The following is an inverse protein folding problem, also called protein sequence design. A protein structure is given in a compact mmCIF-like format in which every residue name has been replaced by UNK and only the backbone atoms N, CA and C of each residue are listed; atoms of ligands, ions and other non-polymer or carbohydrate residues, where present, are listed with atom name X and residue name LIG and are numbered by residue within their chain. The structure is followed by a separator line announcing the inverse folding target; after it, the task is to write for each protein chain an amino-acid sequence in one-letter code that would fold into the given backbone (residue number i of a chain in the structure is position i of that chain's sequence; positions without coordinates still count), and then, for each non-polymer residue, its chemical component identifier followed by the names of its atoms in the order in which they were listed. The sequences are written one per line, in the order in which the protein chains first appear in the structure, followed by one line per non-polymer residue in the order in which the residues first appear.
data_IF_695840053288
#
_entry.id   IF_695840053288
#
_cell.length_a   1.000
_cell.length_b   1.000
_cell.length_c   1.000
_cell.angle_alpha   90.00
_cell.angle_beta   90.00
_cell.angle_gamma   90.00
#
_symmetry.space_group_name_H-M   'P 1'
#
loop_
_entity.id
_entity.type
_entity.pdbx_description
1 polymer ?
#
# COMPACT_ATOMS: atom_id res chain seq x y z
N UNK A 1 10.23 -21.26 -72.45
CA UNK A 1 9.96 -20.03 -71.29
C UNK A 1 9.45 -21.19 -70.39
N UNK A 2 9.91 -21.70 -69.31
CA UNK A 2 9.39 -22.39 -68.47
C UNK A 2 9.95 -22.17 -66.86
N UNK A 3 9.06 -21.25 -66.05
CA UNK A 3 9.65 -20.80 -64.61
C UNK A 3 9.93 -22.13 -63.94
N UNK A 4 10.84 -21.62 -63.37
CA UNK A 4 11.10 -22.50 -62.11
C UNK A 4 10.60 -21.94 -60.42
N UNK A 5 8.82 -22.46 -59.82
CA UNK A 5 8.39 -21.76 -58.98
C UNK A 5 9.82 -22.70 -58.16
N UNK A 6 10.73 -21.46 -57.34
CA UNK A 6 11.42 -22.05 -56.70
C UNK A 6 10.23 -21.95 -55.17
N UNK A 7 9.60 -23.33 -54.87
CA UNK A 7 9.19 -23.28 -53.16
C UNK A 7 10.63 -23.18 -52.29
N UNK A 8 10.28 -21.69 -51.51
CA UNK A 8 10.63 -21.62 -50.35
C UNK A 8 10.77 -22.32 -49.55
N UNK A 9 11.75 -23.10 -49.07
CA UNK A 9 11.44 -24.30 -47.86
C UNK A 9 10.58 -23.67 -46.82
N UNK A 10 9.93 -24.39 -46.12
CA UNK A 10 8.90 -23.82 -45.35
C UNK A 10 9.96 -23.72 -43.91
N UNK A 11 9.76 -22.43 -43.45
CA UNK A 11 10.13 -22.15 -42.33
C UNK A 11 9.70 -22.93 -40.92
N UNK A 12 10.99 -23.39 -40.34
CA UNK A 12 10.48 -24.00 -39.21
C UNK A 12 9.99 -23.48 -38.44
N UNK A 13 8.88 -23.71 -38.35
CA UNK A 13 7.84 -23.54 -37.04
C UNK A 13 8.32 -24.33 -35.48
N UNK A 14 9.02 -23.27 -35.08
CA UNK A 14 9.55 -24.09 -33.72
C UNK A 14 8.01 -24.43 -33.08
N UNK A 15 7.83 -25.74 -32.67
CA UNK A 15 6.97 -25.79 -31.68
C UNK A 15 6.19 -24.76 -31.10
N UNK A 16 4.81 -24.43 -30.52
CA UNK A 16 4.53 -23.33 -29.90
C UNK A 16 5.09 -23.81 -28.47
N UNK A 17 5.91 -23.14 -27.53
CA UNK A 17 6.37 -23.51 -26.67
C UNK A 17 5.29 -23.39 -25.54
N UNK A 18 4.76 -24.57 -25.01
CA UNK A 18 3.57 -24.92 -23.69
C UNK A 18 3.81 -23.82 -23.04
N UNK A 19 2.45 -22.99 -23.10
CA UNK A 19 2.86 -21.89 -21.63
C UNK A 19 2.51 -22.60 -20.03
N UNK A 20 3.31 -21.78 -19.08
CA UNK A 20 3.20 -22.70 -18.32
C UNK A 20 1.87 -22.50 -17.66
N UNK A 21 1.82 -23.89 -16.79
CA UNK A 21 0.43 -23.83 -15.51
C UNK A 21 -0.12 -22.77 -14.83
N UNK A 22 -0.52 -22.37 -14.49
CA UNK A 22 -1.24 -21.19 -13.97
C UNK A 22 -0.55 -20.98 -12.13
N UNK A 23 -0.05 -20.53 -11.57
CA UNK A 23 0.88 -20.49 -10.50
C UNK A 23 0.41 -19.84 -9.52
N UNK A 24 -1.31 -19.97 -9.64
CA UNK A 24 -2.34 -19.87 -8.37
C UNK A 24 -3.65 -20.42 -8.65
N UNK A 25 -4.21 -21.38 -7.76
CA UNK A 25 -5.48 -22.27 -8.05
C UNK A 25 -6.42 -20.81 -8.04
N UNK A 26 -7.55 -21.58 -9.24
CA UNK A 26 -8.20 -20.65 -9.86
C UNK A 26 -9.33 -20.38 -9.27
N UNK A 27 -9.65 -21.00 -7.65
CA UNK A 27 -10.42 -20.60 -6.50
C UNK A 27 -10.05 -19.53 -5.43
N UNK A 28 -8.56 -18.73 -5.74
CA UNK A 28 -7.68 -18.23 -4.93
C UNK A 28 -8.08 -17.09 -4.56
N UNK A 29 -9.26 -16.47 -4.07
CA UNK A 29 -9.67 -15.04 -3.42
C UNK A 29 -9.32 -14.83 -2.39
N UNK A 30 -8.86 -13.70 -2.35
CA UNK A 30 -7.83 -12.68 -1.29
C UNK A 30 -8.73 -11.66 -1.24
N UNK A 31 -9.58 -11.11 -1.80
CA UNK A 31 -10.73 -9.83 -1.37
C UNK A 31 -11.02 -9.45 -0.22
N UNK A 32 -11.08 -10.49 0.67
CA UNK A 32 -10.88 -9.79 2.16
C UNK A 32 -9.92 -9.98 2.91
N UNK A 33 -8.60 -10.19 2.13
CA UNK A 33 -7.80 -9.62 2.86
C UNK A 33 -7.02 -8.39 2.06
N UNK A 34 -7.33 -6.95 2.77
CA UNK A 34 -6.84 -5.61 2.47
C UNK A 34 -5.34 -5.81 2.44
N UNK A 35 -4.45 -6.08 3.54
CA UNK A 35 -3.06 -6.10 3.71
C UNK A 35 -2.74 -7.49 2.67
N UNK A 36 -1.23 -6.65 1.64
CA UNK A 36 -0.90 -7.36 0.70
C UNK A 36 0.56 -7.73 1.64
N UNK A 37 1.52 -9.23 2.00
CA UNK A 37 2.94 -8.81 2.33
C UNK A 37 3.27 -8.47 0.50
N UNK A 38 4.65 -7.73 1.13
CA UNK A 38 5.11 -6.88 0.42
C UNK A 38 6.66 -6.79 0.50
N UNK A 39 7.53 -7.68 0.32
CA UNK A 39 8.95 -7.79 0.76
C UNK A 39 10.14 -6.66 0.26
N UNK A 40 9.98 -5.87 1.18
CA UNK A 40 10.91 -4.55 0.61
C UNK A 40 12.25 -4.88 0.11
N UNK A 41 13.15 -5.48 0.77
CA UNK A 41 14.53 -5.87 0.42
C UNK A 41 14.34 -6.21 -1.51
N UNK A 42 13.19 -7.15 -1.28
CA UNK A 42 13.64 -8.28 -2.63
C UNK A 42 12.87 -7.22 -3.79
N UNK A 43 12.24 -5.96 -3.04
CA UNK A 43 11.31 -4.84 -4.38
C UNK A 43 12.51 -4.09 -4.50
N UNK A 44 13.53 -3.65 -3.42
CA UNK A 44 14.38 -2.37 -3.68
C UNK A 44 15.77 -3.19 -4.50
N UNK A 45 16.12 -4.19 -4.52
CA UNK A 45 17.19 -4.70 -4.50
C UNK A 45 17.02 -5.27 -6.17
N UNK A 46 15.83 -5.25 -6.57
CA UNK A 46 15.58 -5.51 -8.29
C UNK A 46 16.01 -4.52 -9.02
N UNK A 47 16.08 -5.46 -10.33
CA UNK A 47 16.07 -4.79 -11.66
C UNK A 47 15.00 -3.93 -12.08
N UNK A 48 13.40 -4.44 -11.38
CA UNK A 48 12.64 -3.34 -11.23
C UNK A 48 12.56 -1.75 -10.96
N UNK A 49 13.65 -1.66 -9.74
CA UNK A 49 13.60 -0.49 -8.83
C UNK A 49 15.24 0.32 -9.48
N UNK A 50 16.33 -0.74 -10.08
CA UNK A 50 16.68 -0.05 -10.36
C UNK A 50 16.93 1.06 -11.72
N UNK A 51 16.17 0.15 -12.65
CA UNK A 51 16.07 0.48 -14.52
C UNK A 51 14.46 1.19 -14.91
N UNK A 52 13.23 0.95 -13.77
CA UNK A 52 12.13 1.59 -13.78
C UNK A 52 12.68 3.45 -13.53
N UNK A 53 11.71 3.97 -14.49
CA UNK A 53 11.57 5.63 -14.48
C UNK A 53 10.16 5.78 -12.86
N UNK A 54 10.09 6.58 -11.88
CA UNK A 54 9.23 6.71 -11.33
C UNK A 54 7.66 6.33 -11.59
N UNK A 55 7.27 6.73 -12.96
CA UNK A 55 6.05 6.80 -13.47
C UNK A 55 5.84 4.88 -13.63
N UNK A 56 6.72 4.64 -14.32
CA UNK A 56 6.82 2.95 -14.54
C UNK A 56 6.47 2.56 -13.32
N UNK A 57 7.57 2.50 -12.44
CA UNK A 57 7.27 2.23 -11.02
C UNK A 57 6.14 1.93 -10.06
N UNK A 58 5.62 3.26 -10.41
CA UNK A 58 4.03 3.54 -9.85
C UNK A 58 3.00 2.71 -10.33
N UNK A 59 3.02 2.48 -11.88
CA UNK A 59 2.63 1.77 -12.72
C UNK A 59 2.91 -0.04 -12.63
N UNK A 60 3.78 -0.30 -12.39
CA UNK A 60 4.44 -1.53 -11.40
C UNK A 60 3.82 -2.47 -10.59
N UNK A 61 3.66 -1.38 -9.57
CA UNK A 61 3.30 -1.26 -8.07
C UNK A 61 1.60 -1.55 -8.19
N UNK A 62 0.84 -0.35 -8.90
CA UNK A 62 -0.34 -0.63 -8.45
C UNK A 62 -0.91 -1.48 -9.26
N UNK A 63 -0.31 -2.71 -10.71
CA UNK A 63 -0.87 -3.87 -10.90
C UNK A 63 -0.43 -4.69 -10.09
N UNK A 64 0.37 -4.92 -9.01
CA UNK A 64 0.40 -5.80 -8.32
C UNK A 64 -0.46 -5.81 -7.12
N UNK A 65 -0.41 -4.95 -6.67
CA UNK A 65 -1.33 -4.97 -5.56
C UNK A 65 -3.09 -4.72 -6.49
N UNK A 66 -3.20 -4.24 -7.47
CA UNK A 66 -4.49 -4.86 -8.39
C UNK A 66 -4.55 -6.62 -8.32
N UNK A 67 -3.29 -7.14 -8.78
CA UNK A 67 -3.36 -8.70 -9.19
C UNK A 67 -3.89 -9.48 -7.53
N UNK A 68 -3.48 -8.71 -6.59
CA UNK A 68 -3.58 -9.37 -5.51
C UNK A 68 -5.09 -9.36 -5.00
N UNK A 69 -6.05 -8.31 -5.53
CA UNK A 69 -7.54 -8.38 -5.58
C UNK A 69 -8.24 -8.55 -6.77
N UNK A 70 -7.48 -9.69 -7.76
CA UNK A 70 -8.03 -10.52 -8.56
C UNK A 70 -8.32 -12.11 -8.05
N UNK A 71 -9.28 -12.57 -8.85
CA UNK A 71 -9.26 -14.05 -8.66
C UNK A 71 -9.22 -14.79 -9.99
N UNK A 72 -8.27 -15.14 -10.66
CA UNK A 72 -7.21 -16.10 -9.73
C UNK A 72 -6.73 -14.69 -9.16
N UNK A 73 -5.84 -14.84 -7.33
CA UNK A 73 -4.73 -14.13 -7.05
C UNK A 73 -3.57 -14.11 -7.20
N UNK A 74 -2.81 -12.91 -7.39
CA UNK A 74 -2.09 -12.68 -8.05
C UNK A 74 -1.78 -12.67 -10.21
N UNK A 75 -2.85 -12.88 -10.45
CA UNK A 75 -3.10 -12.81 -11.63
C UNK A 75 -3.77 -11.41 -12.12
N UNK A 76 -3.42 -11.07 -13.10
CA UNK A 76 -3.98 -9.98 -14.59
C UNK A 76 -5.00 -10.38 -15.48
N UNK A 77 -5.66 -10.03 -16.20
CA UNK A 77 -6.51 -10.00 -17.45
C UNK A 77 -5.32 -9.32 -18.03
N UNK A 78 -4.79 -10.56 -19.46
CA UNK A 78 -3.97 -9.97 -20.35
C UNK A 78 -4.81 -8.80 -21.54
N UNK A 79 -5.04 -8.17 -21.03
CA UNK A 79 -5.65 -6.77 -22.29
C UNK A 79 -5.02 -5.48 -22.33
N UNK A 80 -4.53 -4.82 -22.72
CA UNK A 80 -4.10 -3.48 -22.58
C UNK A 80 -4.62 -2.67 -22.04
N UNK A 81 -6.00 -2.84 -22.51
CA UNK A 81 -6.78 -1.36 -22.25
C UNK A 81 -7.23 -1.47 -20.51
N UNK A 82 -7.42 -2.91 -20.05
CA UNK A 82 -7.81 -2.75 -18.94
C UNK A 82 -6.58 -2.96 -18.20
N UNK A 83 -5.53 -3.34 -18.34
CA UNK A 83 -3.94 -2.88 -17.90
C UNK A 83 -3.70 -1.56 -17.85
N UNK A 84 -4.12 0.01 -18.96
CA UNK A 84 -3.64 0.88 -18.69
C UNK A 84 -4.85 1.48 -17.79
N UNK A 85 -5.81 0.96 -17.48
CA UNK A 85 -6.91 1.30 -16.58
C UNK A 85 -6.20 1.13 -15.21
N UNK A 86 -5.71 -0.47 -15.11
CA UNK A 86 -5.76 -1.02 -13.40
C UNK A 86 -4.34 -0.28 -12.93
N UNK A 87 -2.99 0.10 -14.19
CA UNK A 87 -1.73 0.83 -13.67
C UNK A 87 -2.06 2.11 -13.17
N UNK A 88 -3.51 3.07 -13.77
CA UNK A 88 -3.29 4.41 -13.67
C UNK A 88 -2.69 4.72 -14.61
N UNK A 89 -2.04 4.23 -15.72
CA UNK A 89 -0.36 4.90 -16.82
C UNK A 89 -1.75 5.74 -18.06
N UNK A 90 -3.12 5.42 -17.79
CA UNK A 90 -3.80 6.03 -18.95
C UNK A 90 -3.39 5.86 -20.65
N UNK A 91 -3.31 6.79 -21.14
CA UNK A 91 -2.56 7.17 -22.37
C UNK A 91 -1.09 7.23 -22.44
N UNK A 92 -0.47 7.01 -21.53
CA UNK A 92 1.24 6.49 -21.57
C UNK A 92 1.42 4.94 -21.30
N UNK A 93 0.30 4.33 -21.35
CA UNK A 93 0.76 2.87 -21.18
C UNK A 93 1.23 2.32 -22.30
N UNK A 94 1.07 2.28 -23.67
CA UNK A 94 2.84 2.15 -24.37
C UNK A 94 3.79 2.21 -24.12
N UNK A 95 4.06 2.90 -23.88
CA UNK A 95 5.87 3.70 -23.28
C UNK A 95 5.96 3.16 -21.48
N UNK A 96 4.70 2.68 -20.60
CA UNK A 96 5.40 2.21 -19.75
C UNK A 96 5.08 1.01 -19.15
N UNK A 97 4.21 0.23 -20.36
CA UNK A 97 4.12 -1.13 -20.20
C UNK A 97 5.34 -2.23 -20.29
N UNK A 98 6.37 -1.65 -20.75
CA UNK A 98 7.54 -2.96 -20.87
C UNK A 98 7.67 -2.65 -19.29
N UNK A 99 8.25 -1.42 -18.72
CA UNK A 99 8.36 -1.67 -17.35
C UNK A 99 7.32 -2.10 -16.29
N UNK A 100 6.05 -1.58 -16.67
CA UNK A 100 5.42 -2.19 -15.80
C UNK A 100 4.96 -3.57 -15.62
N UNK A 101 5.14 -4.20 -16.76
CA UNK A 101 5.06 -5.69 -16.99
C UNK A 101 6.37 -6.46 -16.92
N UNK A 102 7.12 -5.68 -16.17
CA UNK A 102 8.60 -6.39 -15.81
C UNK A 102 8.09 -7.84 -14.69
N UNK A 103 8.91 -8.56 -15.30
CA UNK A 103 9.03 -10.11 -14.96
C UNK A 103 7.40 -10.88 -14.58
N UNK A 104 6.40 -10.63 -15.77
CA UNK A 104 5.16 -10.92 -15.82
C UNK A 104 4.92 -12.09 -16.75
N UNK A 105 4.82 -13.41 -16.17
CA UNK A 105 4.36 -14.48 -17.59
C UNK A 105 3.07 -14.87 -17.56
N UNK A 106 3.16 -14.97 -18.80
CA UNK A 106 1.85 -15.68 -19.87
C UNK A 106 1.32 -17.13 -19.47
N UNK A 107 0.33 -17.32 -18.60
CA UNK A 107 0.32 -19.04 -18.43
C UNK A 107 -0.95 -19.46 -19.58
N UNK A 108 -1.16 -20.86 -19.09
CA UNK A 108 -2.01 -21.60 -20.33
C UNK A 108 -3.51 -20.99 -19.95
N UNK A 109 -4.11 -20.24 -19.29
CA UNK A 109 -5.39 -19.74 -18.82
C UNK A 109 -5.19 -17.88 -19.33
N UNK A 110 -4.16 -17.84 -20.49
CA UNK A 110 -4.56 -16.36 -20.83
C UNK A 110 -4.08 -15.42 -19.99
N UNK A 111 -4.29 -15.59 -18.60
CA UNK A 111 -3.33 -14.40 -17.72
C UNK A 111 -2.23 -13.78 -17.74
N UNK A 112 -2.15 -12.84 -16.99
CA UNK A 112 -0.31 -12.94 -16.80
C UNK A 112 -0.33 -12.66 -15.11
N UNK A 113 1.18 -13.90 -14.88
CA UNK A 113 1.21 -14.00 -13.51
C UNK A 113 2.74 -13.56 -13.11
N UNK A 114 2.70 -13.44 -12.02
CA UNK A 114 3.74 -12.73 -11.45
C UNK A 114 4.20 -13.37 -10.58
N UNK A 115 5.29 -14.28 -10.63
CA UNK A 115 5.93 -15.46 -9.65
C UNK A 115 5.74 -14.64 -8.29
N UNK A 116 6.89 -13.26 -8.15
CA UNK A 116 6.77 -13.05 -6.14
C UNK A 116 5.02 -13.23 -5.96
N UNK A 117 4.29 -12.38 -6.58
CA UNK A 117 2.55 -12.32 -6.00
C UNK A 117 2.09 -13.34 -6.22
N UNK A 118 2.32 -14.32 -7.08
CA UNK A 118 1.49 -15.83 -7.05
C UNK A 118 2.16 -16.73 -5.87
N UNK A 119 3.55 -16.25 -5.70
CA UNK A 119 3.80 -17.09 -4.33
C UNK A 119 3.51 -16.35 -2.74
N UNK A 120 3.38 -15.22 -2.61
CA UNK A 120 3.04 -15.06 -1.73
C UNK A 120 1.15 -15.03 -1.25
N UNK A 121 0.92 -14.77 -2.48
CA UNK A 121 -0.76 -15.27 -2.45
C UNK A 121 -1.38 -16.64 -2.48
N UNK A 122 -0.63 -17.29 -2.90
CA UNK A 122 -0.66 -19.16 -2.50
C UNK A 122 -0.52 -19.33 -1.31
N UNK A 123 0.43 -18.74 0.00
CA UNK A 123 1.17 -18.37 0.93
C UNK A 123 -0.40 -17.94 1.95
N UNK A 124 -0.99 -16.94 1.38
CA UNK A 124 -1.90 -16.26 2.21
C UNK A 124 -3.43 -17.32 2.54
N UNK A 125 -3.55 -17.89 0.59
CA UNK A 125 -4.60 -18.54 0.05
C UNK A 125 -4.75 -19.90 1.42
N UNK A 126 -3.26 -20.78 1.39
CA UNK A 126 -3.49 -22.03 2.65
C UNK A 126 -3.56 -20.99 3.81
N UNK A 127 -3.35 -19.87 4.25
CA UNK A 127 -3.10 -19.99 5.43
C UNK A 127 -5.21 -19.47 5.50
N UNK A 128 -5.60 -19.16 4.82
CA UNK A 128 -6.98 -18.76 4.94
C UNK A 128 -8.14 -19.66 5.03
N UNK A 129 -7.26 -21.10 4.10
CA UNK A 129 -8.12 -22.33 4.79
C UNK A 129 -8.12 -23.08 5.72
N UNK A 130 -6.67 -23.15 6.00
CA UNK A 130 -6.32 -23.50 7.55
C UNK A 130 -7.14 -22.77 8.48
N UNK A 131 -6.98 -21.39 8.53
CA UNK A 131 -8.42 -21.00 9.55
C UNK A 131 -9.57 -20.95 9.29
N UNK A 132 -10.31 -21.55 8.29
CA UNK A 132 -11.35 -21.80 7.93
C UNK A 132 -11.59 -22.93 8.48
N UNK A 133 -10.98 -23.87 8.07
CA UNK A 133 -10.86 -25.29 9.18
C UNK A 133 -11.01 -25.49 10.29
N UNK A 134 -10.09 -24.54 10.86
CA UNK A 134 -9.62 -24.41 12.14
C UNK A 134 -10.84 -24.06 12.79
N UNK A 135 -11.97 -22.88 12.18
CA UNK A 135 -12.86 -22.33 12.53
C UNK A 135 -13.80 -23.32 12.35
N UNK A 136 -14.20 -24.07 11.27
CA UNK A 136 -15.34 -25.66 11.42
C UNK A 136 -15.30 -26.33 11.86
N UNK A 137 -14.13 -26.81 12.36
CA UNK A 137 -13.69 -28.01 13.97
C UNK A 137 -14.19 -27.58 15.39
N UNK A 138 -14.10 -25.70 15.47
CA UNK A 138 -14.29 -24.90 16.65
C UNK A 138 -15.71 -25.35 16.74
N UNK A 139 -16.58 -24.89 15.51
CA UNK A 139 -18.51 -24.23 15.72
C UNK A 139 -18.96 -25.64 15.53
N UNK A 140 -18.35 -26.50 15.14
CA UNK A 140 -18.90 -28.15 14.61
C UNK A 140 -19.52 -27.91 13.26
N UNK A 141 -19.30 -26.70 12.51
CA UNK A 141 -19.54 -26.39 10.88
C UNK A 141 -19.06 -26.92 9.96
N UNK A 142 -19.15 -27.85 9.65
CA UNK A 142 -18.63 -29.01 8.36
C UNK A 142 -18.91 -28.01 7.22
N UNK A 143 -17.76 -27.35 6.31
CA UNK A 143 -17.70 -26.42 5.25
C UNK A 143 -18.60 -27.41 4.36
N UNK A 144 -19.66 -27.01 4.21
CA UNK A 144 -20.62 -27.54 2.94
C UNK A 144 -19.88 -26.69 1.40
N UNK A 145 -19.54 -28.47 0.53
CA UNK A 145 -18.91 -27.65 -0.55
C UNK A 145 -19.88 -26.99 -1.54
N UNK A 146 -20.21 -26.31 -2.05
CA UNK A 146 -21.38 -25.92 -3.61
C UNK A 146 -22.83 -26.09 -3.24
N UNK A 147 -23.15 -25.59 -2.41
CA UNK A 147 -24.60 -25.28 -2.96
C UNK A 147 -24.89 -24.11 -3.96
N UNK A 148 -25.80 -24.49 -4.81
CA UNK A 148 -26.27 -23.58 -5.58
C UNK A 148 -26.89 -22.08 -4.88
N UNK A 149 -26.88 -20.95 -5.74
CA UNK A 149 -27.13 -19.91 -5.39
C UNK A 149 -28.96 -20.01 -4.87
N UNK A 150 -29.34 -19.95 -4.12
CA UNK A 150 -30.51 -20.09 -3.32
C UNK A 150 -31.32 -18.35 -3.60
N UNK A 151 -32.16 -18.36 -4.62
CA UNK A 151 -32.44 -16.73 -4.37
C UNK A 151 -33.29 -16.18 -2.90
N UNK A 152 -32.95 -15.42 -2.72
CA UNK A 152 -33.19 -14.50 -1.42
C UNK A 152 -34.53 -14.56 -1.08
N UNK A 153 -35.73 -14.86 -0.86
CA UNK A 153 -36.91 -14.42 -0.43
C UNK A 153 -37.17 -13.01 -0.46
N UNK A 154 -37.79 -12.34 -1.04
CA UNK A 154 -38.30 -11.11 -1.33
C UNK A 154 -39.10 -10.88 -0.14
N UNK A 155 -38.12 -10.02 1.14
CA UNK A 155 -38.91 -9.19 1.99
C UNK A 155 -39.83 -8.36 1.76
N UNK A 156 -40.97 -8.66 1.45
CA UNK A 156 -42.37 -7.89 1.43
C UNK A 156 -42.35 -7.13 2.53
N UNK A 157 -42.46 -6.18 2.87
CA UNK A 157 -42.83 -5.13 4.41
C UNK A 157 -44.29 -5.05 4.83
N UNK A 158 -44.60 -5.52 5.89
CA UNK A 158 -44.75 -4.39 6.65
C UNK A 158 -44.97 -4.87 8.15
N UNK A 159 -45.64 -4.14 9.14
CA UNK A 159 -45.40 -3.08 9.52
C UNK A 159 -45.01 -2.46 10.99
N UNK A 160 -44.53 -0.98 11.19
CA UNK A 160 -44.61 0.12 12.50
C UNK A 160 -44.58 -0.57 14.04
N UNK A 161 -43.17 0.01 13.83
CA UNK A 161 -42.78 0.74 15.35
C UNK A 161 -42.17 1.61 15.64
N UNK A 162 -42.56 2.72 16.28
CA UNK A 162 -41.31 3.61 16.36
C UNK A 162 -40.40 3.54 16.97
N UNK A 163 -39.13 3.90 16.63
CA UNK A 163 -37.64 3.29 17.06
C UNK A 163 -37.37 4.90 18.11
N UNK A 164 -37.80 4.90 19.24
CA UNK A 164 -37.16 6.26 20.12
C UNK A 164 -35.80 5.37 20.71
N UNK A 165 -34.68 5.32 20.19
CA UNK A 165 -33.09 5.31 20.91
C UNK A 165 -33.08 5.97 22.15
N UNK A 166 -32.99 5.20 23.16
CA UNK A 166 -32.05 5.75 24.50
C UNK A 166 -30.97 4.85 24.83
N UNK A 167 -29.92 5.25 24.64
CA UNK A 167 -28.65 4.53 24.38
C UNK A 167 -28.49 4.48 26.15
N UNK A 168 -28.17 3.05 26.00
CA UNK A 168 -28.14 2.06 27.13
C UNK A 168 -26.76 1.77 27.39
N UNK A 169 -25.68 2.29 27.72
CA UNK A 169 -23.98 2.28 28.40
C UNK A 169 -24.33 1.38 29.21
N UNK A 170 -23.93 0.18 29.84
CA UNK A 170 -24.09 -1.08 30.53
C UNK A 170 -22.91 -0.82 31.10
N UNK A 171 -22.36 -0.20 32.24
CA UNK A 171 -21.48 -0.47 33.31
C UNK A 171 -21.58 -1.95 33.62
N UNK A 172 -20.54 -2.41 33.67
CA UNK A 172 -20.56 -3.77 33.98
C UNK A 172 -18.97 -3.93 34.85
N UNK A 173 -19.18 -3.13 36.15
CA UNK A 173 -18.36 -3.76 37.08
C UNK A 173 -18.82 -3.10 38.74
N UNK A 174 -19.52 -4.07 39.36
CA UNK A 174 -19.97 -4.00 40.82
C UNK A 174 -20.04 -5.02 41.83
N UNK A 175 -18.60 -6.13 41.86
CA UNK A 175 -18.56 -7.27 43.02
C UNK A 175 -18.20 -6.68 44.14
N UNK A 176 -18.65 -6.52 44.91
CA UNK A 176 -17.87 -5.83 46.23
C UNK A 176 -16.99 -6.95 46.49
N UNK A 177 -16.01 -6.42 47.19
CA UNK A 177 -15.03 -7.18 48.22
C UNK A 177 -14.17 -5.46 49.09
N UNK A 178 -14.79 -5.11 50.11
CA UNK A 178 -14.66 -5.42 51.44
C UNK A 178 -12.88 -4.76 51.64
N UNK A 179 -13.00 -4.18 52.93
CA UNK A 179 -11.98 -3.68 53.41
C UNK A 179 -11.70 -2.04 53.41
N UNK A 180 -10.86 -0.82 54.29
CA UNK A 180 -11.00 -1.06 55.76
C UNK A 180 -11.16 0.76 55.62
N UNK A 181 -11.54 0.81 56.95
CA UNK A 181 -11.52 2.09 57.73
C UNK A 181 -10.03 2.87 57.54
N UNK A 182 -9.54 4.03 57.53
CA UNK A 182 -8.82 5.15 58.57
C UNK A 182 -7.86 5.84 57.64
N UNK A 183 -7.94 7.15 58.00
CA UNK A 183 -7.32 8.34 58.22
C UNK A 183 -7.35 8.91 57.18
N UNK A 184 -7.04 10.17 56.59
CA UNK A 184 -6.56 11.73 57.39
C UNK A 184 -7.35 12.74 56.97
N UNK A 185 -7.70 13.47 57.87
CA UNK A 185 -7.71 15.29 57.66
C UNK A 185 -7.37 16.30 56.36
N UNK A 186 -8.39 16.29 55.62
CA UNK A 186 -7.67 18.04 55.77
C UNK A 186 -7.09 18.96 55.17
N UNK A 187 -7.43 19.55 53.64
CA UNK A 187 -7.35 20.53 53.11
C UNK A 187 -5.54 20.48 51.78
N UNK A 188 -6.50 20.80 50.60
CA UNK A 188 -5.24 21.28 49.69
C UNK A 188 -5.78 21.54 48.59
N UNK A 189 -6.04 22.31 48.33
CA UNK A 189 -6.73 22.60 46.58
C UNK A 189 -5.59 23.62 45.99
N UNK A 190 -4.72 22.28 44.80
CA UNK A 190 -3.59 22.97 43.87
C UNK A 190 -4.54 22.36 42.50
N UNK A 191 -4.48 23.97 42.16
CA UNK A 191 -4.55 23.64 40.47
C UNK A 191 -3.50 23.05 39.44
N UNK A 192 -3.30 22.25 38.66
CA UNK A 192 -2.28 21.42 38.20
C UNK A 192 -2.62 22.53 36.67
N UNK A 193 -1.55 23.50 36.60
CA UNK A 193 -1.09 24.38 35.35
C UNK A 193 -1.37 23.05 34.17
N UNK A 194 -1.94 23.28 32.94
CA UNK A 194 -1.64 22.77 31.97
C UNK A 194 -0.52 23.36 31.11
N UNK A 195 0.57 21.87 31.01
CA UNK A 195 1.57 22.29 30.42
C UNK A 195 1.23 22.04 28.77
N UNK A 196 1.19 22.75 27.65
CA UNK A 196 0.76 22.42 26.31
C UNK A 196 1.75 21.49 25.79
N UNK A 197 1.52 20.47 25.07
CA UNK A 197 2.10 19.45 24.09
C UNK A 197 2.86 20.08 23.15
N UNK A 198 4.49 19.37 22.81
CA UNK A 198 5.01 20.03 22.37
C UNK A 198 4.69 20.38 20.61
N UNK A 199 3.85 19.66 20.02
CA UNK A 199 3.29 19.91 18.73
C UNK A 199 2.25 21.15 18.61
N UNK A 200 1.52 21.41 19.98
CA UNK A 200 0.67 23.20 19.82
C UNK A 200 1.29 24.03 19.70
N UNK A 201 2.93 23.75 20.04
CA UNK A 201 3.58 25.03 20.08
C UNK A 201 4.39 25.30 18.67
N UNK A 202 4.40 23.96 18.47
CA UNK A 202 4.99 24.10 16.77
C UNK A 202 3.31 24.87 16.15
N UNK A 203 2.29 24.34 15.79
CA UNK A 203 1.29 24.89 15.12
C UNK A 203 1.20 26.43 15.24
N UNK A 204 1.39 26.76 16.88
CA UNK A 204 1.26 28.23 16.99
C UNK A 204 2.16 29.29 16.45
N UNK A 205 3.44 29.00 16.55
CA UNK A 205 4.67 29.12 15.42
C UNK A 205 4.43 29.39 14.03
N UNK A 206 4.11 28.32 13.47
CA UNK A 206 3.57 28.22 12.20
C UNK A 206 2.66 29.43 11.82
N UNK A 207 1.28 29.80 12.63
CA UNK A 207 0.09 30.60 12.57
C UNK A 207 1.11 31.73 12.65
N UNK A 208 1.72 32.54 13.31
CA UNK A 208 2.14 33.44 13.73
C UNK A 208 3.51 33.94 12.41
N UNK A 209 3.83 32.73 12.05
CA UNK A 209 4.78 33.20 11.06
C UNK A 209 4.10 33.15 9.64
N UNK A 210 2.89 32.70 9.79
CA UNK A 210 1.89 32.89 8.47
C UNK A 210 1.35 34.47 8.30
N UNK A 211 0.80 34.53 9.99
CA UNK A 211 0.10 35.91 9.97
C UNK A 211 0.98 37.37 9.77
N UNK A 212 2.42 36.97 10.40
CA UNK A 212 3.71 38.38 9.84
C UNK A 212 4.03 38.18 8.42
N UNK A 213 4.00 36.98 7.56
CA UNK A 213 3.96 36.95 6.64
C UNK A 213 2.83 37.77 5.23
N UNK A 214 1.67 37.86 5.96
CA UNK A 214 0.62 38.13 5.44
C UNK A 214 0.58 39.74 6.00
N UNK A 215 0.69 40.62 6.90
CA UNK A 215 1.16 41.80 7.03
C UNK A 215 2.66 42.35 6.48
N UNK A 216 2.95 41.96 5.68
CA UNK A 216 4.00 43.06 4.89
C UNK A 216 5.75 43.49 5.89
N UNK A 217 5.77 42.74 7.33
CA UNK A 217 6.84 43.12 8.06
C UNK A 217 8.22 42.05 7.70
N UNK A 218 9.15 42.48 6.93
CA UNK A 218 10.15 41.03 6.59
C UNK A 218 11.12 41.26 8.10
N UNK A 219 11.93 40.63 8.76
CA UNK A 219 12.63 40.38 9.87
C UNK A 219 14.16 41.04 9.41
N UNK A 220 14.67 41.92 10.18
CA UNK A 220 16.37 42.56 9.78
C UNK A 220 16.79 41.77 9.40
N UNK A 221 17.66 41.79 8.31
CA UNK A 221 19.07 41.11 8.09
C UNK A 221 20.11 41.92 8.80
N UNK A 222 20.45 40.97 9.55
CA UNK A 222 22.01 41.02 10.50
C UNK A 222 22.73 40.93 9.12
N UNK A 223 23.55 42.25 8.76
CA UNK A 223 24.63 42.34 8.44
C UNK A 223 25.79 42.33 9.48
N UNK A 224 26.97 41.64 8.90
CA UNK A 224 28.53 41.77 9.58
C UNK A 224 29.34 43.17 9.00
N UNK A 225 29.15 43.35 10.47
CA UNK A 225 30.05 44.74 10.63
C UNK A 225 31.64 44.55 10.07
N UNK A 226 32.03 45.35 8.79
CA UNK A 226 33.19 45.44 8.57
C UNK A 226 34.17 46.42 9.03
N UNK A 227 35.52 46.01 9.66
CA UNK A 227 36.24 46.78 10.05
C UNK A 227 37.28 47.42 9.42
N UNK A 228 37.73 48.60 9.22
CA UNK A 228 38.50 49.23 8.30
C UNK A 228 40.02 48.77 8.45
N UNK A 229 40.93 48.81 7.00
CA UNK A 229 42.51 48.23 6.07
C UNK A 229 43.57 50.02 6.63
N UNK A 230 43.99 49.52 6.90
CA UNK A 230 45.32 50.54 7.07
C UNK A 230 46.62 49.58 6.70
N UNK A 231 47.34 49.31 5.37
CA UNK A 231 48.03 50.08 4.99
C UNK A 231 49.57 50.05 5.62
N UNK A 232 50.56 49.48 4.72
CA UNK A 232 51.68 49.76 4.96
C UNK A 232 53.20 49.01 4.42
N UNK A 233 53.66 48.84 3.57
CA UNK A 233 54.70 48.99 3.17
C UNK A 233 55.69 47.49 3.14
N UNK A 234 56.21 46.97 1.67
CA UNK A 234 57.84 46.99 1.49
C UNK A 234 58.51 45.97 2.37
N UNK A 235 58.56 44.35 1.92
CA UNK A 235 59.72 44.31 0.90
C UNK A 235 60.06 42.77 1.00
N UNK A 236 61.07 42.01 0.41
CA UNK A 236 61.22 41.07 0.41
C UNK A 236 62.51 40.42 1.05
N UNK A 237 62.74 39.18 1.45
CA UNK A 237 64.19 38.70 2.45
C UNK A 237 63.94 37.12 2.92
N UNK A 238 65.04 36.77 1.89
CA UNK A 238 65.53 35.11 2.92
C UNK A 238 64.54 33.74 2.66
N UNK A 239 65.43 32.86 2.23
CA UNK A 239 66.53 32.13 1.98
C UNK A 239 66.47 31.16 3.67
N UNK A 240 67.23 30.27 3.53
CA UNK A 240 67.76 29.06 4.03
C UNK A 240 66.70 28.34 5.52
N UNK A 241 66.35 26.93 5.16
CA UNK A 241 67.61 26.03 5.31
C UNK A 241 66.45 25.12 4.88
#
# INVERSE_FOLDING_TARGET
MNNAHTSLPDAVQEPPRPFPAPMTPPQSDLRGLPFMPLDTCRLLDSDLFALSTGDGFKCAVALWCKAWQQVPAGSLPHNDRVLAHLSGAGGRWPTLRTVALHGWVVCSDGRLYHPVIAQKANQAWKARLAQRARAARRWGHTPEESAPPIPAPACHGTAHADARESERESKSRSLRSRGNNQADLARGRSSKAHVPHPLEEQAARLRQRSAARKQGREPARNTPEAQPHMAGDDKPGGAEC
#
